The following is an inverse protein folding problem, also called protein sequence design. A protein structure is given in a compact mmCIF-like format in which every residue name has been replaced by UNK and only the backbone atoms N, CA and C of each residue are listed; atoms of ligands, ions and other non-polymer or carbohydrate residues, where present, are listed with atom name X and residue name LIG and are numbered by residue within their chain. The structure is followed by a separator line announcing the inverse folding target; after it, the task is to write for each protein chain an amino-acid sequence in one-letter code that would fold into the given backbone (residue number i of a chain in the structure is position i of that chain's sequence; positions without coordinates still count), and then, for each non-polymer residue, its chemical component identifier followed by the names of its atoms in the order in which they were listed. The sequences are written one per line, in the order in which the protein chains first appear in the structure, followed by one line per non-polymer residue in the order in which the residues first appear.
data_IF_232803884615
#
_entry.id   IF_232803884615
#
_cell.length_a   1.000
_cell.length_b   1.000
_cell.length_c   1.000
_cell.angle_alpha   90.00
_cell.angle_beta   90.00
_cell.angle_gamma   90.00
#
_symmetry.space_group_name_H-M   'P 1'
#
loop_
_entity.id
_entity.type
_entity.pdbx_description
1 polymer ?
#
# COMPACT_ATOMS: atom_id res chain seq x y z
N UNK A 1 5.63 32.39 -49.95
CA UNK A 1 5.80 31.71 -48.42
C UNK A 1 6.63 31.15 -48.29
N UNK A 2 7.42 31.66 -47.12
CA UNK A 2 8.60 32.02 -47.29
C UNK A 2 9.16 30.36 -46.61
N UNK A 3 10.54 29.75 -46.30
CA UNK A 3 10.99 28.57 -45.89
C UNK A 3 10.40 28.37 -44.67
N UNK A 4 10.77 29.46 -43.88
CA UNK A 4 10.28 29.86 -42.40
C UNK A 4 9.19 29.38 -41.78
N UNK A 5 8.05 29.56 -42.92
CA UNK A 5 6.54 29.61 -42.39
C UNK A 5 6.17 27.69 -42.34
N UNK A 6 6.94 27.40 -43.27
CA UNK A 6 6.49 25.65 -43.30
C UNK A 6 7.34 24.87 -41.99
N UNK A 7 8.17 25.24 -41.70
CA UNK A 7 9.29 24.79 -40.99
C UNK A 7 8.79 25.05 -39.23
N UNK A 8 8.26 26.30 -39.63
CA UNK A 8 7.28 26.73 -37.72
C UNK A 8 5.70 25.95 -38.02
N UNK A 9 5.09 25.43 -39.28
CA UNK A 9 3.96 25.13 -39.08
C UNK A 9 4.00 23.10 -38.64
N UNK A 10 5.27 22.86 -39.87
CA UNK A 10 5.36 21.91 -39.15
C UNK A 10 5.87 21.10 -37.85
N UNK A 11 6.24 22.12 -37.14
CA UNK A 11 6.83 21.82 -35.50
C UNK A 11 5.70 22.24 -34.88
N UNK A 12 4.65 22.60 -35.01
CA UNK A 12 3.51 23.05 -34.45
C UNK A 12 2.37 21.70 -34.61
N UNK A 13 2.19 21.42 -36.08
CA UNK A 13 1.96 20.00 -36.13
C UNK A 13 2.05 18.70 -35.59
N UNK A 14 3.46 18.48 -35.23
CA UNK A 14 4.48 17.51 -34.27
C UNK A 14 4.20 17.44 -33.13
N UNK A 15 3.82 19.20 -32.54
CA UNK A 15 3.31 18.88 -31.07
C UNK A 15 1.99 18.78 -30.72
N UNK A 16 0.96 19.06 -32.03
CA UNK A 16 -0.29 18.82 -31.79
C UNK A 16 -0.60 16.90 -31.85
N UNK A 17 0.23 16.48 -32.75
CA UNK A 17 -0.07 15.03 -32.85
C UNK A 17 0.34 14.67 -31.44
N UNK A 18 1.52 14.84 -30.76
CA UNK A 18 2.29 14.69 -29.98
C UNK A 18 1.12 14.51 -28.32
N UNK A 19 0.07 15.74 -28.77
CA UNK A 19 -0.60 16.14 -27.21
C UNK A 19 -1.75 15.35 -27.67
N UNK A 20 -2.15 14.77 -28.74
CA UNK A 20 -3.38 14.00 -29.17
C UNK A 20 -3.27 12.10 -28.86
N UNK A 21 -1.95 11.53 -28.81
CA UNK A 21 -1.36 10.85 -28.29
C UNK A 21 -1.44 10.36 -26.78
N UNK A 22 -1.53 11.43 -26.36
CA UNK A 22 -1.46 11.11 -24.38
C UNK A 22 -2.79 11.38 -23.96
N UNK A 23 -3.55 10.41 -24.57
CA UNK A 23 -4.08 9.59 -23.50
C UNK A 23 -4.29 7.88 -23.41
N UNK A 24 -2.77 7.24 -24.14
CA UNK A 24 -2.87 6.26 -23.73
C UNK A 24 -2.36 5.48 -23.05
N UNK A 25 -1.25 6.25 -22.49
CA UNK A 25 -0.45 5.67 -20.92
C UNK A 25 -0.52 6.55 -19.90
N UNK A 26 -1.93 6.79 -20.00
CA UNK A 26 -2.82 7.13 -18.33
C UNK A 26 -3.87 5.99 -17.82
N UNK A 27 -3.55 4.77 -18.13
CA UNK A 27 -3.79 3.51 -18.33
C UNK A 27 -2.89 2.87 -17.98
N UNK A 28 -1.36 2.95 -17.75
CA UNK A 28 -0.68 1.76 -16.64
C UNK A 28 -1.96 1.42 -15.79
N UNK A 29 -2.74 0.24 -15.99
CA UNK A 29 -3.55 -1.10 -15.40
C UNK A 29 -1.75 -1.56 -14.52
N UNK A 30 -2.31 -1.02 -13.07
CA UNK A 30 -1.17 -2.31 -12.57
C UNK A 30 -1.87 -3.30 -12.95
N UNK A 31 -1.37 -4.21 -13.40
CA UNK A 31 -1.96 -5.68 -13.69
C UNK A 31 -2.24 -6.15 -12.52
N UNK A 32 -3.43 -5.78 -12.53
CA UNK A 32 -4.41 -6.43 -11.15
C UNK A 32 -4.54 -7.73 -11.39
N UNK A 33 -3.89 -8.44 -10.85
CA UNK A 33 -3.16 -9.94 -10.52
C UNK A 33 -4.33 -10.88 -11.90
N UNK A 34 -4.26 -10.58 -12.79
CA UNK A 34 -4.95 -11.07 -14.31
C UNK A 34 -4.00 -12.00 -14.68
N UNK A 35 -2.92 -12.13 -14.28
CA UNK A 35 -2.19 -13.77 -14.62
C UNK A 35 -2.90 -15.02 -13.86
N UNK A 36 -3.39 -16.13 -14.55
CA UNK A 36 -3.94 -17.07 -14.61
C UNK A 36 -3.09 -17.85 -13.52
N UNK A 37 -1.78 -17.92 -14.51
CA UNK A 37 -0.95 -18.53 -14.33
C UNK A 37 0.48 -18.24 -13.01
N UNK A 38 -0.22 -16.86 -12.38
CA UNK A 38 0.65 -16.63 -11.48
C UNK A 38 0.38 -17.76 -10.32
N UNK A 39 1.99 -18.63 -10.15
CA UNK A 39 2.07 -19.66 -9.33
C UNK A 39 1.86 -19.03 -7.61
N UNK A 40 1.51 -17.85 -7.29
CA UNK A 40 1.23 -17.39 -6.02
C UNK A 40 -0.35 -17.29 -5.91
N UNK A 41 -1.07 -17.59 -7.05
CA UNK A 41 -2.70 -17.95 -7.13
C UNK A 41 -3.51 -17.47 -5.59
N UNK A 42 -3.28 -16.11 -5.24
CA UNK A 42 -3.60 -16.12 -3.46
C UNK A 42 -5.46 -15.71 -4.24
N UNK A 43 -6.09 -16.42 -3.63
CA UNK A 43 -7.56 -16.63 -3.99
C UNK A 43 -8.10 -14.84 -3.63
N UNK A 44 -8.97 -14.37 -4.36
CA UNK A 44 -9.66 -13.50 -4.31
C UNK A 44 -10.12 -13.21 -3.35
N UNK A 45 -10.93 -14.09 -2.52
CA UNK A 45 -11.76 -14.40 -1.55
C UNK A 45 -10.71 -15.63 -0.57
N UNK A 46 -10.72 -15.40 0.75
CA UNK A 46 -10.54 -16.73 1.44
C UNK A 46 -11.53 -17.26 2.27
N UNK A 47 -11.81 -17.92 2.01
CA UNK A 47 -13.07 -18.73 2.30
C UNK A 47 -13.41 -18.65 3.77
N UNK A 48 -12.01 -18.99 4.61
CA UNK A 48 -11.85 -19.03 6.22
C UNK A 48 -11.74 -17.44 6.58
N UNK A 49 -11.68 -16.86 5.95
CA UNK A 49 -11.19 -15.25 6.64
C UNK A 49 -12.44 -14.86 8.21
N UNK A 50 -13.53 -14.94 8.03
CA UNK A 50 -14.36 -15.15 9.38
C UNK A 50 -14.00 -15.96 10.27
N UNK A 51 -13.32 -16.77 10.11
CA UNK A 51 -13.28 -17.69 11.13
C UNK A 51 -12.03 -17.12 11.64
N UNK A 52 -10.83 -16.72 11.15
CA UNK A 52 -10.00 -16.23 11.57
C UNK A 52 -9.86 -15.23 12.24
N UNK A 53 -10.19 -13.82 11.71
CA UNK A 53 -10.93 -13.16 12.11
C UNK A 53 -11.65 -13.04 13.50
N UNK A 54 -12.43 -14.04 13.91
CA UNK A 54 -12.92 -14.63 15.00
C UNK A 54 -12.34 -15.52 16.00
N UNK A 55 -11.05 -15.83 15.65
CA UNK A 55 -10.15 -16.60 16.14
C UNK A 55 -9.23 -15.56 16.79
N UNK A 56 -9.13 -14.15 15.90
CA UNK A 56 -8.47 -13.51 16.33
C UNK A 56 -8.88 -12.32 17.54
N UNK A 57 -10.21 -12.38 17.81
CA UNK A 57 -10.86 -11.65 18.22
C UNK A 57 -11.14 -12.46 19.59
N UNK A 58 -11.19 -13.97 19.53
CA UNK A 58 -10.90 -14.55 20.94
C UNK A 58 -9.59 -14.88 21.42
N UNK A 59 -8.27 -15.17 20.63
CA UNK A 59 -6.89 -15.05 21.28
C UNK A 59 -6.56 -13.40 21.93
N UNK A 60 -7.36 -12.57 21.85
CA UNK A 60 -6.92 -11.13 22.08
C UNK A 60 -8.02 -10.77 22.61
N UNK A 61 -9.39 -11.40 23.17
CA UNK A 61 -10.07 -11.54 23.70
C UNK A 61 -10.74 -9.97 23.43
N UNK A 62 -10.49 -9.88 22.07
CA UNK A 62 -11.39 -8.50 21.90
C UNK A 62 -13.20 -8.76 21.24
N UNK A 63 -13.80 -7.65 21.52
CA UNK A 63 -15.08 -7.63 21.25
C UNK A 63 -15.72 -6.55 20.33
N UNK A 64 -16.56 -7.09 19.32
CA UNK A 64 -17.15 -5.70 18.52
C UNK A 64 -17.84 -4.95 19.42
N UNK A 65 -17.68 -3.83 18.56
CA UNK A 65 -18.08 -2.57 19.48
C UNK A 65 -17.34 -2.23 20.67
N UNK A 66 -16.23 -3.05 20.87
CA UNK A 66 -15.55 -2.49 22.09
C UNK A 66 -14.56 -1.21 22.06
N UNK A 67 -14.95 -0.17 22.70
CA UNK A 67 -13.66 0.71 22.40
C UNK A 67 -12.77 1.27 23.50
N UNK A 68 -11.22 1.34 22.37
CA UNK A 68 -10.22 1.63 23.80
C UNK A 68 -9.86 2.77 23.38
N UNK A 69 -9.54 3.34 25.16
CA UNK A 69 -9.03 5.31 25.17
C UNK A 69 -8.30 4.92 26.35
N UNK A 70 -7.53 5.98 26.84
CA UNK A 70 -6.31 6.52 28.21
C UNK A 70 -7.09 5.53 29.27
N UNK A 71 -8.20 5.44 29.71
CA UNK A 71 -8.50 4.53 30.98
C UNK A 71 -8.58 3.22 30.44
N UNK A 72 -8.29 2.60 29.29
CA UNK A 72 -8.27 0.67 29.44
C UNK A 72 -7.52 0.51 28.32
N UNK A 73 -6.58 1.24 27.76
CA UNK A 73 -5.64 1.09 26.82
C UNK A 73 -4.74 -0.08 26.53
N UNK A 74 -4.42 -0.85 28.50
CA UNK A 74 -3.20 -1.52 28.90
C UNK A 74 -3.44 -3.10 28.37
N UNK A 75 -4.95 -3.12 28.25
CA UNK A 75 -5.43 -4.16 27.33
C UNK A 75 -5.10 -4.74 25.80
N UNK A 76 -4.52 -3.54 25.17
CA UNK A 76 -4.41 -3.63 23.85
C UNK A 76 -2.89 -3.07 23.24
N UNK A 77 -2.18 -3.01 24.79
CA UNK A 77 -0.81 -2.37 24.44
C UNK A 77 0.17 -3.29 23.81
N UNK A 78 -0.27 -4.59 23.71
CA UNK A 78 0.74 -5.65 22.58
C UNK A 78 0.04 -5.79 21.25
N UNK A 79 -1.10 -5.21 21.43
CA UNK A 79 -1.09 -5.58 19.90
C UNK A 79 -0.96 -4.04 19.20
N UNK A 80 -0.59 -2.98 19.43
CA UNK A 80 -0.43 -1.81 19.13
C UNK A 80 1.26 -1.35 18.96
N UNK A 81 1.93 -0.91 17.99
CA UNK A 81 3.33 -0.35 17.82
C UNK A 81 3.58 0.69 19.32
N UNK A 82 4.53 0.51 19.86
CA UNK A 82 4.92 1.67 20.80
C UNK A 82 4.38 2.70 20.57
N UNK A 83 4.63 4.14 19.37
CA UNK A 83 4.10 5.05 19.32
C UNK A 83 2.87 5.56 19.35
N UNK A 84 1.82 4.47 18.69
CA UNK A 84 0.26 4.04 18.49
C UNK A 84 -0.50 4.13 19.89
N UNK A 85 0.15 3.41 21.14
CA UNK A 85 -0.87 2.60 22.07
C UNK A 85 0.44 4.07 23.08
N UNK A 86 1.45 5.02 23.01
CA UNK A 86 1.15 6.10 23.34
C UNK A 86 0.36 7.11 23.37
N UNK A 87 -0.12 7.61 21.99
CA UNK A 87 -1.02 8.34 21.78
C UNK A 87 -2.69 7.75 22.41
N UNK A 88 -2.76 6.67 22.34
CA UNK A 88 -4.20 6.13 23.24
C UNK A 88 -3.88 6.71 24.93
N UNK A 89 -2.46 5.99 25.40
CA UNK A 89 -2.44 6.52 26.81
C UNK A 89 -2.33 7.95 27.14
N UNK A 90 -1.77 8.87 26.42
CA UNK A 90 -2.21 10.08 26.78
C UNK A 90 -3.73 10.67 26.49
N UNK A 91 -4.36 10.02 25.92
CA UNK A 91 -5.96 10.41 25.39
C UNK A 91 -6.15 11.24 24.18
N UNK A 92 -5.04 11.08 23.25
CA UNK A 92 -5.30 11.63 22.38
C UNK A 92 -6.02 10.91 20.83
N UNK A 93 -5.75 9.65 21.00
CA UNK A 93 -6.78 8.81 20.13
C UNK A 93 -7.71 7.49 21.14
N UNK A 94 -8.64 7.55 20.43
CA UNK A 94 -9.55 6.17 21.47
C UNK A 94 -9.85 5.26 19.94
N UNK A 95 -9.95 3.97 20.16
CA UNK A 95 -9.45 2.82 19.29
C UNK A 95 -10.63 2.26 19.50
N UNK A 96 -11.82 1.97 18.54
CA UNK A 96 -13.26 1.83 18.41
C UNK A 96 -12.70 0.22 17.51
N UNK A 97 -13.05 -1.16 18.08
CA UNK A 97 -12.68 -2.21 17.62
C UNK A 97 -14.36 -2.37 16.80
N UNK A 98 -14.15 -2.82 15.45
CA UNK A 98 -15.32 -3.28 14.79
C UNK A 98 -15.10 -4.67 13.95
N UNK A 99 -15.86 -5.36 14.10
CA UNK A 99 -15.58 -6.93 13.19
C UNK A 99 -15.85 -6.30 11.54
N UNK A 100 -14.97 -7.41 10.70
CA UNK A 100 -15.36 -6.59 9.07
C UNK A 100 -16.32 -7.71 8.85
N UNK A 101 -16.99 -6.77 8.14
CA UNK A 101 -18.15 -7.72 7.06
C UNK A 101 -18.19 -8.17 6.13
N UNK A 102 -16.76 -8.41 5.22
CA UNK A 102 -16.34 -8.82 4.19
C UNK A 102 -14.88 -9.13 4.40
N UNK A 103 -14.24 -9.64 3.53
CA UNK A 103 -12.92 -10.26 3.48
C UNK A 103 -12.38 -8.69 2.51
N UNK A 104 -11.48 -8.59 3.38
CA UNK A 104 -10.05 -7.44 2.83
C UNK A 104 -9.46 -8.12 1.81
N UNK A 105 -9.44 -9.36 1.68
CA UNK A 105 -8.76 -9.83 0.80
C UNK A 105 -7.58 -10.69 0.81
N UNK A 106 -6.82 -11.25 0.41
CA UNK A 106 -5.34 -11.62 0.40
C UNK A 106 -4.18 -10.66 -0.17
N UNK A 107 -4.78 -9.26 -0.23
CA UNK A 107 -3.51 -7.94 -0.64
C UNK A 107 -2.69 -8.18 0.54
N UNK A 108 -2.94 -8.24 1.73
CA UNK A 108 -2.05 -8.67 3.10
C UNK A 108 -1.03 -9.79 2.70
N UNK A 109 -1.81 -11.10 1.89
CA UNK A 109 -0.70 -12.06 2.22
C UNK A 109 0.29 -11.51 0.71
N UNK A 110 -0.26 -10.87 -0.74
CA UNK A 110 0.60 -10.76 -1.55
C UNK A 110 1.58 -9.19 -0.84
N UNK A 111 1.25 -8.34 -0.16
CA UNK A 111 1.41 -7.22 0.58
C UNK A 111 3.12 -8.05 1.48
N UNK A 112 2.82 -9.12 2.34
CA UNK A 112 3.78 -9.45 3.32
C UNK A 112 4.46 -10.19 2.10
N UNK A 113 4.22 -11.12 1.28
CA UNK A 113 5.69 -11.66 0.36
C UNK A 113 6.47 -10.81 -0.13
N UNK A 114 5.88 -9.34 -0.49
CA UNK A 114 6.77 -8.68 -1.19
C UNK A 114 7.83 -7.73 -0.23
N UNK A 115 6.51 -7.55 1.26
CA UNK A 115 7.76 -7.04 2.73
C UNK A 115 8.87 -7.68 2.88
N UNK A 116 8.82 -9.30 2.87
CA UNK A 116 9.78 -10.47 2.90
C UNK A 116 10.67 -10.23 2.05
N UNK A 117 10.13 -10.16 0.54
CA UNK A 117 11.25 -9.59 -0.32
C UNK A 117 12.22 -8.32 -0.33
N UNK A 118 11.59 -7.73 0.38
CA UNK A 118 12.24 -5.79 0.95
C UNK A 118 13.01 -5.59 1.86
N UNK A 119 13.04 -7.07 2.53
CA UNK A 119 13.73 -7.13 4.10
C UNK A 119 14.66 -6.53 4.04
N UNK A 120 15.38 -5.29 4.22
CA UNK A 120 17.07 -5.27 4.06
C UNK A 120 17.75 -4.42 2.95
N UNK A 121 16.96 -4.31 2.13
CA UNK A 121 17.02 -3.95 0.44
C UNK A 121 17.29 -2.01 0.36
N UNK A 122 16.38 -1.82 1.65
CA UNK A 122 16.20 -0.04 1.82
C UNK A 122 16.23 0.36 3.09
N UNK A 123 17.04 1.76 2.95
CA UNK A 123 17.51 2.93 3.74
C UNK A 123 17.02 3.83 4.08
N UNK A 124 17.32 4.65 4.85
CA UNK A 124 17.18 6.22 4.97
C UNK A 124 18.32 7.00 4.25
N UNK A 125 18.18 7.55 3.18
CA UNK A 125 19.34 8.27 2.53
C UNK A 125 19.75 9.58 3.58
N UNK A 126 20.86 10.26 3.33
CA UNK A 126 21.20 11.74 4.03
C UNK A 126 20.25 12.75 3.98
N UNK A 127 19.11 12.63 3.22
CA UNK A 127 18.25 13.50 2.86
C UNK A 127 16.88 13.42 3.41
N UNK A 128 17.01 12.31 4.26
CA UNK A 128 15.50 11.30 4.92
C UNK A 128 14.75 11.28 3.90
N UNK A 129 15.02 10.46 3.25
CA UNK A 129 14.72 9.94 1.88
C UNK A 129 14.64 8.43 1.56
N UNK A 130 13.58 7.28 1.18
CA UNK A 130 14.02 6.42 0.96
C UNK A 130 14.92 6.35 0.38
N UNK A 131 15.87 5.27 0.61
CA UNK A 131 16.86 4.99 -0.76
C UNK A 131 16.94 2.92 -0.61
N UNK A 132 17.24 2.63 -2.31
CA UNK A 132 17.82 1.33 -1.78
C UNK A 132 18.80 1.44 -1.66
N UNK A 133 19.46 0.21 -0.93
CA UNK A 133 21.16 -0.03 -0.46
C UNK A 133 21.84 0.45 -2.07
N UNK A 134 21.37 -1.09 -3.39
CA UNK A 134 22.09 -1.19 -4.45
C UNK A 134 22.36 -0.17 -4.92
N UNK A 135 21.53 0.60 -5.83
CA UNK A 135 21.90 1.42 -6.10
C UNK A 135 21.99 2.89 -5.80
N UNK A 136 21.69 3.01 -3.98
CA UNK A 136 21.98 4.62 -3.59
C UNK A 136 21.09 5.33 -3.68
N UNK A 137 20.05 5.41 -4.82
CA UNK A 137 18.61 5.49 -5.49
C UNK A 137 17.43 5.43 -4.82
N UNK A 138 16.67 6.68 -4.85
CA UNK A 138 15.59 6.52 -4.72
C UNK A 138 14.54 4.96 -5.56
N UNK A 139 13.74 4.40 -5.05
CA UNK A 139 13.23 3.38 -5.75
C UNK A 139 12.35 3.80 -6.79
N UNK A 140 12.24 3.14 -8.14
CA UNK A 140 11.09 3.97 -8.87
C UNK A 140 9.69 2.63 -8.82
N UNK A 141 9.83 1.47 -8.61
CA UNK A 141 8.70 0.43 -8.11
C UNK A 141 9.14 0.45 -6.76
N UNK A 142 7.77 0.09 -6.12
CA UNK A 142 7.99 -0.73 -5.04
C UNK A 142 6.47 -1.34 -4.32
N UNK A 143 6.25 -2.64 -4.14
CA UNK A 143 5.20 -3.13 -3.51
C UNK A 143 5.75 -3.92 -2.53
N UNK A 144 4.74 -3.95 -1.19
CA UNK A 144 5.27 -4.29 0.12
C UNK A 144 5.61 -3.51 1.22
N UNK A 145 5.86 -3.55 2.38
CA UNK A 145 6.61 -2.41 3.06
C UNK A 145 7.78 -2.75 2.89
N UNK A 146 8.25 -1.32 3.24
CA UNK A 146 10.08 -1.74 3.01
C UNK A 146 10.57 -1.61 4.26
N UNK A 147 10.26 -1.61 5.21
CA UNK A 147 10.87 -1.98 6.87
C UNK A 147 9.60 -2.51 7.72
#
# INVERSE_FOLDING_TARGET
MTMRKFITAFIMAFFLIGSLYQPVIAGMHLPAGDNPDDPAGYPRFDPQWKEKQDAMFEKHGLKDGDVYDSTNCEKIKDLLPPPVYNWVKKGEWTIPIKAQKYDFGTGWAKMQKYSDLNRGKYDIGPNQNLIEKASGSYPKDMTGLMF
#
